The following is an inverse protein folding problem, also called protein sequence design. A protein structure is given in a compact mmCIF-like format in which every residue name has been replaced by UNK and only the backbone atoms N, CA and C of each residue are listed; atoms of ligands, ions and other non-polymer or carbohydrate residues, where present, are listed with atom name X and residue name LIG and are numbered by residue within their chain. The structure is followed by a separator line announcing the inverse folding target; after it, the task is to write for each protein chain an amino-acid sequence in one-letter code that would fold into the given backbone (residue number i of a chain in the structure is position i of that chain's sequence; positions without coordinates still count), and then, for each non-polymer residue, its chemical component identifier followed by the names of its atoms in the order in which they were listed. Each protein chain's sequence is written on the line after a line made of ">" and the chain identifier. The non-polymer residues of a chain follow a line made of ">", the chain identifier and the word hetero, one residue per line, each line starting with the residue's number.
data_IF_865271120552
#
_entry.id   IF_865271120552
#
_cell.length_a   1.000
_cell.length_b   1.000
_cell.length_c   1.000
_cell.angle_alpha   90.00
_cell.angle_beta   90.00
_cell.angle_gamma   90.00
#
_symmetry.space_group_name_H-M   'P 1'
#
loop_
_entity.id
_entity.type
_entity.pdbx_description
1 polymer ?
#
# COMPACT_ATOMS: atom_id res chain seq x y z
N UNK A 1 -12.55 -3.60 -2.69
CA UNK A 1 -12.26 -3.82 -1.06
C UNK A 1 -12.07 -5.29 -0.72
N UNK A 2 -10.76 -5.55 -0.36
CA UNK A 2 -10.12 -6.64 -0.31
C UNK A 2 -10.81 -6.59 1.33
N UNK A 3 -11.22 -8.17 1.85
CA UNK A 3 -11.58 -8.22 3.17
C UNK A 3 -10.79 -9.36 4.14
N UNK A 4 -10.38 -10.00 2.99
CA UNK A 4 -9.50 -11.51 3.56
C UNK A 4 -8.01 -11.63 3.64
N UNK A 5 -7.26 -11.67 4.88
CA UNK A 5 -5.85 -11.66 4.81
C UNK A 5 -5.43 -12.66 4.68
N UNK A 6 -6.41 -14.15 4.32
CA UNK A 6 -4.91 -15.28 3.76
C UNK A 6 -5.08 -15.24 2.21
N UNK A 7 -6.03 -14.22 2.02
CA UNK A 7 -6.37 -14.65 0.15
C UNK A 7 -5.04 -14.92 -0.45
N UNK A 8 -4.64 -15.32 -1.78
CA UNK A 8 -3.33 -15.35 -2.22
C UNK A 8 -2.62 -14.11 -2.45
N UNK A 9 -3.45 -13.26 -3.12
CA UNK A 9 -3.01 -11.68 -3.47
C UNK A 9 -2.57 -11.03 -1.93
N UNK A 10 -3.03 -10.99 -1.01
CA UNK A 10 -2.65 -10.88 0.80
C UNK A 10 -1.33 -11.05 0.93
N UNK A 11 -0.98 -12.34 0.43
CA UNK A 11 0.05 -13.54 0.68
C UNK A 11 1.35 -12.90 -0.29
N UNK A 12 0.93 -12.73 -1.58
CA UNK A 12 1.70 -12.39 -2.35
C UNK A 12 2.20 -10.75 -2.37
N UNK A 13 1.71 -9.60 -1.67
CA UNK A 13 1.60 -8.35 -1.29
C UNK A 13 3.03 -8.24 -0.07
N UNK A 14 2.63 -9.61 1.00
CA UNK A 14 3.62 -9.63 2.09
C UNK A 14 4.55 -10.66 2.27
N UNK A 15 4.33 -11.32 0.84
CA UNK A 15 6.38 -11.31 0.55
C UNK A 15 7.37 -10.93 -0.02
N UNK A 16 6.43 -9.46 -0.55
CA UNK A 16 7.40 -8.32 -0.89
C UNK A 16 8.42 -7.72 0.14
N UNK A 17 8.18 -8.06 1.35
CA UNK A 17 8.95 -7.88 2.70
C UNK A 17 10.23 -8.70 2.49
N UNK A 18 10.52 -10.09 2.03
CA UNK A 18 11.62 -10.80 1.61
C UNK A 18 12.44 -10.34 0.52
N UNK A 19 13.60 -10.43 0.54
CA UNK A 19 14.50 -10.19 -0.43
C UNK A 19 14.46 -10.77 -1.71
N UNK A 20 14.26 -12.25 -1.88
CA UNK A 20 13.79 -13.28 -2.82
C UNK A 20 12.84 -12.77 -3.86
N UNK A 21 11.74 -12.52 -2.82
CA UNK A 21 10.80 -12.00 -3.50
C UNK A 21 10.64 -10.71 -4.38
N UNK A 22 11.28 -9.94 -3.65
CA UNK A 22 11.67 -8.55 -4.31
C UNK A 22 12.48 -8.43 -5.80
N UNK A 23 13.34 -9.53 -5.52
CA UNK A 23 14.34 -9.53 -6.78
C UNK A 23 13.81 -10.44 -7.71
N UNK A 24 12.90 -11.67 -7.70
CA UNK A 24 11.75 -12.35 -8.48
C UNK A 24 10.89 -11.26 -9.26
N UNK A 25 10.35 -10.10 -8.68
CA UNK A 25 9.43 -9.29 -9.01
C UNK A 25 9.30 -7.63 -9.52
N UNK A 26 10.60 -7.73 -8.90
CA UNK A 26 11.52 -6.24 -8.90
C UNK A 26 10.32 -5.18 -8.28
N UNK A 27 9.34 -5.71 -7.29
CA UNK A 27 8.60 -5.06 -6.23
C UNK A 27 9.02 -4.83 -5.14
N UNK A 28 8.65 -4.02 -4.62
CA UNK A 28 8.36 -4.31 -2.99
C UNK A 28 7.06 -2.91 -2.25
N UNK A 29 7.52 -3.24 -0.88
CA UNK A 29 6.01 -3.01 -0.10
C UNK A 29 6.42 -1.76 0.32
N UNK A 30 5.88 -0.27 0.18
CA UNK A 30 6.16 0.99 0.74
C UNK A 30 5.39 1.18 1.74
N UNK A 31 5.43 1.20 2.61
CA UNK A 31 4.42 1.23 3.84
C UNK A 31 4.47 2.71 4.49
N UNK A 32 3.46 3.24 4.95
CA UNK A 32 3.32 4.42 5.84
C UNK A 32 3.30 5.74 5.74
N UNK A 33 2.27 6.59 6.09
CA UNK A 33 1.58 7.30 5.09
C UNK A 33 2.69 8.71 4.77
N UNK A 34 3.92 8.99 5.04
CA UNK A 34 4.59 9.88 5.20
C UNK A 34 5.66 8.95 3.55
N UNK A 35 5.75 8.31 4.02
CA UNK A 35 6.21 7.41 2.27
C UNK A 35 5.76 7.55 1.06
N UNK A 36 3.98 6.90 1.45
CA UNK A 36 3.02 7.33 0.21
C UNK A 36 3.25 8.49 0.00
N UNK A 37 3.27 9.74 0.98
CA UNK A 37 3.16 11.22 0.23
C UNK A 37 4.13 11.42 -0.65
N UNK A 38 5.47 11.16 -0.31
CA UNK A 38 6.47 11.21 -0.49
C UNK A 38 6.73 10.89 -2.24
N UNK A 39 5.97 9.09 -2.67
CA UNK A 39 5.98 8.38 -3.53
C UNK A 39 5.02 9.55 -4.37
N UNK A 40 3.92 9.56 -3.95
CA UNK A 40 2.82 10.67 -4.72
C UNK A 40 3.39 11.96 -5.39
N UNK A 41 4.32 12.80 -4.17
CA UNK A 41 4.30 13.88 -4.62
C UNK A 41 5.81 13.90 -5.83
N UNK A 42 6.74 12.75 -5.75
CA UNK A 42 8.16 12.89 -6.83
C UNK A 42 7.95 11.79 -7.66
N UNK A 43 7.62 10.69 -7.59
CA UNK A 43 7.42 9.54 -8.79
C UNK A 43 6.10 8.80 -8.56
N UNK A 44 5.13 9.25 -8.52
CA UNK A 44 3.77 8.92 -8.74
C UNK A 44 4.08 7.39 -9.94
N UNK A 45 4.14 7.53 -10.75
CA UNK A 45 4.48 6.69 -11.68
C UNK A 45 5.46 5.18 -11.37
N UNK A 46 5.84 5.08 -10.09
CA UNK A 46 6.47 3.91 -9.70
C UNK A 46 5.23 3.40 -8.72
N UNK A 47 4.43 4.03 -8.19
CA UNK A 47 3.42 3.34 -7.77
C UNK A 47 2.57 2.11 -8.49
N UNK A 48 2.28 1.04 -8.61
CA UNK A 48 2.02 0.18 -9.26
C UNK A 48 0.42 -0.21 -8.49
N UNK A 49 0.18 -0.29 -7.41
CA UNK A 49 -1.08 -0.74 -6.33
C UNK A 49 -0.82 0.40 -5.16
N UNK A 50 -1.65 1.20 -4.61
CA UNK A 50 -1.87 1.78 -3.56
C UNK A 50 -3.29 0.82 -2.98
N UNK A 51 -3.02 0.61 -1.20
CA UNK A 51 -4.08 0.28 -0.49
C UNK A 51 -4.01 0.99 0.62
N UNK A 52 -5.39 1.02 0.83
CA UNK A 52 -5.74 2.16 2.18
C UNK A 52 -7.12 1.22 2.91
N UNK A 53 -7.25 1.86 3.63
CA UNK A 53 -8.26 1.44 4.47
C UNK A 53 -9.19 2.88 4.57
N UNK A 54 -10.16 2.80 4.41
CA UNK A 54 -11.54 3.83 4.02
C UNK A 54 -11.00 4.76 5.54
N UNK A 55 -11.05 4.96 6.57
CA UNK A 55 -10.26 5.53 7.64
C UNK A 55 -8.69 5.93 7.79
N UNK A 56 -8.15 5.39 7.04
CA UNK A 56 -7.11 5.91 6.79
C UNK A 56 -7.16 7.14 5.38
N UNK A 57 -7.66 7.37 4.51
CA UNK A 57 -8.13 8.30 3.43
C UNK A 57 -8.58 9.20 4.13
N UNK A 58 -9.43 9.37 5.07
CA UNK A 58 -10.17 9.90 5.53
C UNK A 58 -9.21 10.76 6.21
N UNK A 59 -8.62 10.27 7.17
CA UNK A 59 -7.46 10.75 8.67
C UNK A 59 -6.60 11.16 7.78
N UNK A 60 -6.05 10.79 6.67
CA UNK A 60 -4.91 11.69 5.36
C UNK A 60 -5.31 12.18 4.15
N UNK A 61 -6.24 13.35 4.82
CA UNK A 61 -7.03 13.70 3.62
C UNK A 61 -5.92 14.18 2.32
N UNK A 62 -4.57 14.68 2.59
CA UNK A 62 -3.80 15.09 1.79
C UNK A 62 -3.02 14.25 0.91
N UNK A 63 -3.09 12.68 1.62
CA UNK A 63 -3.09 11.58 0.18
C UNK A 63 -3.70 11.30 -0.60
N UNK A 64 -5.00 11.52 0.04
CA UNK A 64 -6.40 11.46 -0.92
C UNK A 64 -6.50 12.72 -2.29
N UNK A 65 -5.92 14.04 -1.69
CA UNK A 65 -5.87 14.63 -2.81
C UNK A 65 -4.82 13.95 -3.79
N UNK A 66 -3.75 14.22 -3.35
CA UNK A 66 -2.76 13.54 -4.07
C UNK A 66 -2.76 12.20 -5.33
N UNK A 67 -3.46 11.07 -4.96
CA UNK A 67 -3.97 10.18 -5.17
C UNK A 67 -4.93 10.61 -6.43
N UNK A 68 -5.83 11.05 -6.36
CA UNK A 68 -6.70 11.82 -6.94
C UNK A 68 -5.94 12.91 -8.54
N UNK A 69 -5.56 13.78 -7.69
CA UNK A 69 -4.41 14.38 -8.27
C UNK A 69 -3.56 14.04 -9.75
N UNK A 70 -3.14 12.47 -8.96
CA UNK A 70 -2.12 11.76 -9.83
C UNK A 70 -3.03 10.46 -10.89
N UNK A 71 -4.38 10.70 -10.45
CA UNK A 71 -5.19 9.58 -11.46
C UNK A 71 -4.70 7.92 -10.77
N UNK A 72 -4.73 7.84 -9.90
CA UNK A 72 -4.07 6.64 -9.25
C UNK A 72 -5.22 6.18 -8.12
N UNK A 73 -5.64 4.80 -8.93
CA UNK A 73 -6.41 3.76 -8.40
C UNK A 73 -6.12 3.14 -6.95
N UNK A 74 -7.22 3.38 -5.46
CA UNK A 74 -6.82 2.47 -4.26
C UNK A 74 -7.65 1.63 -3.97
N UNK A 75 -6.88 0.50 -3.91
CA UNK A 75 -7.56 -0.73 -3.79
C UNK A 75 -8.17 -0.26 -2.06
N UNK A 76 -9.82 -0.29 -1.92
CA UNK A 76 -9.36 -0.41 -0.22
C UNK A 76 -9.50 -1.64 0.17
N UNK A 77 -9.34 -1.53 2.01
CA UNK A 77 -8.74 -2.85 2.50
C UNK A 77 -9.40 -3.07 3.96
N UNK A 78 -9.24 -3.87 4.36
CA UNK A 78 -9.65 -4.05 5.92
C UNK A 78 -8.17 -3.87 6.82
N UNK A 79 -8.24 -3.60 8.17
CA UNK A 79 -7.71 -3.16 8.77
C UNK A 79 -6.58 -4.45 8.73
N UNK A 80 -7.21 -5.61 9.16
CA UNK A 80 -6.88 -6.72 9.08
C UNK A 80 -5.91 -7.33 8.27
N UNK A 81 -6.39 -6.73 6.73
CA UNK A 81 -5.82 -7.09 5.35
C UNK A 81 -4.56 -6.15 5.58
N UNK A 82 -4.27 -5.20 5.82
CA UNK A 82 -3.41 -3.96 6.01
C UNK A 82 -2.06 -5.18 7.00
N UNK A 83 -2.42 -5.62 8.40
CA UNK A 83 -1.78 -5.86 8.76
C UNK A 83 -1.47 -7.46 8.89
N UNK A 84 -1.73 -8.36 7.82
CA UNK A 84 -1.22 -9.23 6.91
C UNK A 84 0.04 -9.07 6.07
N UNK A 85 -0.24 -7.73 5.55
CA UNK A 85 0.50 -7.56 4.07
C UNK A 85 2.02 -6.29 4.47
N UNK A 86 1.66 -5.33 6.12
CA UNK A 86 2.80 -5.29 6.19
C UNK A 86 3.05 -5.89 7.78
N UNK A 87 4.90 -5.86 7.71
CA UNK A 87 5.70 -6.10 8.42
C UNK A 87 5.61 -5.13 9.85
N UNK A 88 5.29 -3.80 9.81
CA UNK A 88 6.12 -2.61 10.37
C UNK A 88 4.65 -2.74 11.46
N UNK A 89 5.14 -3.25 13.19
CA UNK A 89 4.20 -3.09 13.87
C UNK A 89 4.01 -2.09 14.78
N UNK A 90 4.89 -0.86 14.25
CA UNK A 90 4.66 0.70 14.55
C UNK A 90 5.75 1.19 14.14
N UNK A 91 5.70 2.12 13.34
CA UNK A 91 6.58 3.32 12.77
C UNK A 91 7.50 4.38 14.03
#
# INVERSE_FOLDING_TARGET
>A
MIDNPRSPRVRAVAKLAKRDARSETGFFLLEGPQAVSEALQFRPELLVELFATPTALERYSDIARAVDAADIEVEFVTEGVIEAMADTVTP
#
